data_IF_954124141855
#
_entry.id   IF_954124141855
#
_cell.length_a   1.000
_cell.length_b   1.000
_cell.length_c   1.000
_cell.angle_alpha   90.00
_cell.angle_beta   90.00
_cell.angle_gamma   90.00
#
_symmetry.space_group_name_H-M   'P 1'
#
loop_
_entity.id
_entity.type
_entity.pdbx_description
1 polymer ?
#
# COMPACT_ATOMS: atom_id res chain seq x y z
N UNK A 1 12.91 -0.49 -10.67
CA UNK A 1 12.99 -0.01 -11.89
C UNK A 1 11.80 0.05 -12.44
N UNK A 2 11.36 1.43 -13.15
CA UNK A 2 10.17 1.10 -13.58
C UNK A 2 10.48 -0.01 -15.01
N UNK A 3 9.26 -0.48 -15.84
CA UNK A 3 9.90 -0.94 -17.08
C UNK A 3 9.57 0.44 -18.36
N UNK A 4 10.44 1.00 -18.47
CA UNK A 4 11.10 2.00 -19.51
C UNK A 4 9.71 1.91 -20.57
N UNK A 5 9.41 2.93 -20.65
CA UNK A 5 8.16 2.84 -22.31
C UNK A 5 9.22 2.39 -23.14
N UNK A 6 10.64 2.69 -23.47
CA UNK A 6 11.08 1.62 -24.22
C UNK A 6 11.39 0.07 -24.46
N UNK A 7 10.84 -0.24 -22.90
CA UNK A 7 10.68 -1.93 -22.93
C UNK A 7 9.11 -2.30 -23.32
N UNK A 8 7.90 -1.96 -22.25
CA UNK A 8 6.81 -1.98 -22.49
C UNK A 8 5.36 -0.67 -22.80
N UNK A 9 6.18 0.40 -23.13
CA UNK A 9 5.29 1.40 -23.62
C UNK A 9 4.12 0.97 -24.75
N UNK A 10 3.10 1.39 -25.12
CA UNK A 10 2.17 1.15 -26.11
C UNK A 10 2.58 1.28 -28.33
N UNK A 11 3.84 1.62 -28.00
CA UNK A 11 4.22 1.93 -29.08
C UNK A 11 5.84 2.30 -29.87
N UNK A 12 5.78 1.80 -30.82
CA UNK A 12 8.14 1.49 -30.48
C UNK A 12 8.59 0.80 -29.31
N UNK A 13 7.71 0.07 -28.41
CA UNK A 13 8.89 -0.59 -27.35
C UNK A 13 9.46 -1.94 -27.91
N UNK A 14 9.90 -2.75 -27.30
CA UNK A 14 10.63 -3.49 -27.48
C UNK A 14 9.33 -4.90 -27.18
N UNK A 15 8.18 -4.59 -26.64
CA UNK A 15 7.03 -5.59 -26.30
C UNK A 15 6.49 -5.30 -27.45
N UNK A 16 6.09 -4.19 -27.54
CA UNK A 16 4.79 -4.04 -28.78
C UNK A 16 5.51 -4.51 -30.46
N UNK A 17 7.07 -4.09 -29.96
CA UNK A 17 7.74 -5.06 -31.76
C UNK A 17 7.19 -6.48 -31.56
N UNK A 18 7.87 -7.11 -30.13
CA UNK A 18 7.78 -8.63 -30.29
C UNK A 18 6.84 -9.36 -30.06
N UNK A 19 5.22 -8.28 -30.29
CA UNK A 19 3.86 -8.55 -30.16
C UNK A 19 3.76 -8.77 -31.82
N UNK A 20 4.21 -7.82 -32.96
CA UNK A 20 4.46 -8.03 -34.22
C UNK A 20 4.88 -9.59 -34.93
N UNK A 21 5.99 -9.74 -33.98
CA UNK A 21 6.63 -11.45 -34.37
C UNK A 21 6.19 -12.68 -33.30
N UNK A 22 5.90 -12.54 -32.42
CA UNK A 22 4.92 -13.40 -31.82
C UNK A 22 3.67 -12.80 -31.20
N UNK A 23 3.08 -13.46 -31.76
CA UNK A 23 1.34 -12.72 -31.51
C UNK A 23 0.79 -13.12 -30.07
N UNK A 24 1.46 -14.10 -29.73
CA UNK A 24 1.03 -15.16 -28.70
C UNK A 24 1.79 -14.38 -27.42
N UNK A 25 2.68 -13.69 -27.19
CA UNK A 25 2.95 -13.23 -26.47
C UNK A 25 2.64 -12.32 -25.23
N UNK A 26 2.81 -12.82 -23.99
CA UNK A 26 2.17 -12.21 -22.72
C UNK A 26 2.81 -11.42 -21.80
N UNK A 27 2.42 -10.32 -21.96
CA UNK A 27 3.14 -8.98 -20.72
C UNK A 27 2.58 -9.52 -19.28
N UNK A 28 3.55 -10.17 -18.53
CA UNK A 28 3.45 -10.10 -17.43
C UNK A 28 4.32 -8.41 -16.69
N UNK A 29 3.67 -7.91 -16.29
CA UNK A 29 4.45 -6.91 -15.25
C UNK A 29 4.27 -6.97 -14.17
N UNK A 30 5.56 -6.38 -13.43
CA UNK A 30 6.35 -6.78 -12.03
C UNK A 30 5.43 -6.15 -10.92
N UNK A 31 4.75 -7.95 -10.25
CA UNK A 31 3.92 -7.00 -9.16
C UNK A 31 4.35 -6.28 -8.34
N UNK A 32 5.50 -6.37 -7.94
CA UNK A 32 5.64 -5.42 -6.70
C UNK A 32 5.72 -4.25 -7.17
N UNK A 33 5.91 -3.78 -8.84
CA UNK A 33 6.35 -2.24 -9.19
C UNK A 33 4.62 -2.00 -9.71
N UNK A 34 3.38 -2.99 -10.20
CA UNK A 34 2.31 -2.81 -9.87
C UNK A 34 1.47 -2.14 -8.62
N UNK A 35 1.66 -2.97 -7.31
CA UNK A 35 1.66 -2.58 -6.05
C UNK A 35 2.04 -1.86 -5.63
N UNK A 36 3.34 -0.90 -6.22
CA UNK A 36 3.69 0.55 -5.81
C UNK A 36 2.80 1.40 -6.51
N UNK A 37 2.42 1.47 -7.95
CA UNK A 37 1.94 2.07 -7.90
C UNK A 37 0.32 2.57 -7.56
N UNK A 38 -0.19 1.68 -7.52
CA UNK A 38 -1.69 1.67 -6.82
C UNK A 38 -1.48 1.90 -5.06
N UNK A 39 -0.42 2.19 -4.61
CA UNK A 39 0.06 2.85 -3.62
C UNK A 39 -0.14 4.35 -3.49
N UNK A 40 1.22 4.41 -4.70
CA UNK A 40 1.47 5.67 -4.94
C UNK A 40 -0.02 6.80 -4.97
N UNK A 41 -0.77 6.22 -6.02
CA UNK A 41 -1.74 6.56 -5.99
C UNK A 41 -3.55 6.69 -5.21
N UNK A 42 -3.30 5.41 -4.47
CA UNK A 42 -3.75 5.83 -3.47
C UNK A 42 -3.82 6.77 -2.21
N UNK A 43 -2.30 6.78 -2.08
CA UNK A 43 -2.01 7.57 -1.10
C UNK A 43 -1.61 8.88 -1.26
N UNK A 44 -1.75 9.63 -3.04
CA UNK A 44 -2.18 10.71 -3.29
C UNK A 44 -3.86 11.62 -2.62
N UNK A 45 -4.56 10.40 -2.46
CA UNK A 45 -5.74 10.79 -1.73
C UNK A 45 -5.67 11.02 -0.26
N UNK A 46 -4.73 11.00 0.28
CA UNK A 46 -4.71 11.56 1.96
C UNK A 46 -3.91 12.97 1.82
N UNK A 47 -4.04 13.01 2.97
CA UNK A 47 -3.20 14.56 3.47
C UNK A 47 -1.64 14.54 3.00
N UNK A 48 -0.98 15.46 2.27
CA UNK A 48 -0.15 15.54 1.81
C UNK A 48 1.13 15.54 3.03
N UNK A 49 0.78 16.24 4.25
CA UNK A 49 1.52 16.53 5.69
C UNK A 49 1.81 15.21 5.80
N UNK A 50 1.37 14.09 5.54
CA UNK A 50 2.03 12.64 6.08
C UNK A 50 3.01 12.39 5.52
N UNK A 51 3.20 12.59 4.13
CA UNK A 51 4.64 12.28 3.17
C UNK A 51 5.28 13.36 3.67
N UNK A 52 5.37 14.53 3.66
CA UNK A 52 6.03 15.91 4.17
C UNK A 52 7.14 15.68 5.93
N UNK A 53 6.10 14.66 6.62
CA UNK A 53 6.53 14.54 7.78
C UNK A 53 7.38 13.60 7.87
N UNK A 54 6.85 12.45 6.79
CA UNK A 54 8.20 11.59 7.21
C UNK A 54 9.59 11.61 6.55
N UNK A 55 9.80 12.55 5.37
CA UNK A 55 10.45 13.73 5.02
C UNK A 55 11.34 14.22 5.66
N UNK A 56 10.31 14.90 6.51
CA UNK A 56 11.12 16.59 7.25
C UNK A 56 11.71 15.41 8.40
N UNK A 57 10.78 14.65 9.25
CA UNK A 57 11.68 13.54 10.05
C UNK A 57 12.77 12.87 10.07
N UNK A 58 13.16 12.18 8.65
CA UNK A 58 14.05 11.77 7.98
C UNK A 58 15.18 12.37 7.51
N UNK A 59 14.83 13.68 7.11
CA UNK A 59 15.87 14.73 6.92
C UNK A 59 16.62 15.15 8.12
N UNK A 60 15.62 15.44 8.92
CA UNK A 60 16.11 16.25 10.28
C UNK A 60 17.58 15.15 10.94
N UNK A 61 16.77 13.75 11.33
CA UNK A 61 17.35 12.83 12.04
C UNK A 61 18.30 12.28 11.12
N UNK A 62 17.75 11.88 9.83
CA UNK A 62 19.15 10.92 9.22
C UNK A 62 20.50 11.61 8.48
N UNK A 63 20.29 12.67 8.54
CA UNK A 63 21.39 13.92 8.00
C UNK A 63 22.13 13.96 8.95
N UNK A 64 22.39 13.66 10.40
CA UNK A 64 23.76 13.65 11.47
C UNK A 64 23.41 12.84 12.35
N UNK A 65 24.87 11.96 12.34
CA UNK A 65 25.42 11.20 12.87
C UNK A 65 24.79 11.36 14.32
N UNK A 66 25.43 12.32 14.87
CA UNK A 66 24.67 13.13 16.25
C UNK A 66 23.39 12.82 16.67
N UNK A 67 22.71 13.65 15.73
CA UNK A 67 21.24 13.16 15.96
C UNK A 67 20.67 11.80 16.03
N UNK A 68 21.14 10.83 15.18
CA UNK A 68 20.85 9.50 15.13
C UNK A 68 21.17 8.83 16.53
N UNK A 69 22.53 8.96 17.03
CA UNK A 69 23.03 8.80 18.13
C UNK A 69 22.09 9.51 19.28
N UNK A 70 21.50 10.41 19.42
CA UNK A 70 20.92 11.00 20.56
C UNK A 70 19.38 10.33 20.60
N UNK A 71 18.47 10.20 18.82
CA UNK A 71 17.83 9.02 18.69
C UNK A 71 17.98 7.76 19.51
N UNK A 72 19.02 6.99 19.24
CA UNK A 72 19.33 5.79 19.65
C UNK A 72 19.27 5.62 21.32
N UNK A 73 19.89 6.68 22.22
CA UNK A 73 19.83 7.04 23.07
C UNK A 73 18.63 6.78 24.05
N UNK A 74 17.85 7.77 23.44
CA UNK A 74 15.80 8.32 23.83
C UNK A 74 15.55 6.45 23.70
N UNK A 75 15.41 5.90 22.45
CA UNK A 75 15.09 4.56 22.35
C UNK A 75 15.26 4.21 23.74
N UNK A 76 16.62 3.87 23.99
CA UNK A 76 17.60 3.05 24.94
C UNK A 76 16.64 3.48 26.32
N UNK A 77 16.08 4.92 26.91
CA UNK A 77 15.55 5.39 27.84
C UNK A 77 14.04 4.84 27.92
N UNK A 78 13.62 4.79 26.60
CA UNK A 78 11.81 4.50 26.38
C UNK A 78 11.79 2.85 26.60
N UNK A 79 13.16 2.29 26.82
CA UNK A 79 13.26 0.72 26.78
C UNK A 79 12.36 0.34 25.15
N UNK A 80 12.81 1.01 24.60
CA UNK A 80 12.42 0.20 22.70
C UNK A 80 13.31 -0.04 22.16
N UNK A 81 13.08 -1.17 21.17
CA UNK A 81 13.90 -2.03 20.24
C UNK A 81 14.29 -0.42 19.73
N UNK A 82 15.96 -0.63 19.23
CA UNK A 82 16.43 0.00 18.11
C UNK A 82 15.85 0.69 17.02
N UNK A 83 15.39 1.86 16.78
CA UNK A 83 15.16 1.50 14.98
C UNK A 83 15.65 3.00 14.47
N UNK A 84 16.56 2.54 13.48
CA UNK A 84 16.96 3.86 12.98
C UNK A 84 15.84 4.40 11.56
N UNK A 85 15.26 5.66 11.26
CA UNK A 85 14.62 6.09 10.79
C UNK A 85 14.88 5.76 9.41
N UNK A 86 13.67 5.39 8.62
CA UNK A 86 13.92 4.94 7.34
C UNK A 86 13.31 6.12 6.28
N UNK A 87 14.15 6.06 5.31
CA UNK A 87 14.04 7.01 3.93
C UNK A 87 12.75 6.35 3.26
N UNK A 88 12.07 7.50 2.70
CA UNK A 88 10.83 7.35 2.17
C UNK A 88 11.62 7.10 0.40
N UNK A 89 11.60 5.85 0.18
CA UNK A 89 12.22 5.95 -1.58
C UNK A 89 11.21 6.37 -2.72
N UNK A 90 11.21 6.71 -3.37
CA UNK A 90 10.22 7.02 -4.62
C UNK A 90 10.00 6.20 -5.29
N UNK A 91 10.79 5.27 -5.23
CA UNK A 91 10.72 3.77 -6.62
C UNK A 91 10.75 2.67 -5.47
N UNK A 92 10.34 2.04 -4.29
CA UNK A 92 10.67 1.08 -3.89
C UNK A 92 9.16 1.43 -2.25
N UNK A 93 8.22 1.24 -2.84
CA UNK A 93 6.95 1.10 -1.97
C UNK A 93 7.06 0.35 -0.64
N UNK A 94 8.00 -0.81 -0.50
CA UNK A 94 8.48 -1.64 0.51
C UNK A 94 8.65 -1.08 1.70
N UNK A 95 9.12 0.69 1.37
CA UNK A 95 10.05 1.41 2.00
C UNK A 95 8.74 1.85 2.66
N UNK A 96 7.61 2.17 2.35
CA UNK A 96 6.58 3.04 2.92
C UNK A 96 5.87 2.46 4.15
N UNK A 97 5.51 1.29 3.60
CA UNK A 97 4.77 0.50 5.02
C UNK A 97 5.71 0.39 6.01
N UNK A 98 7.21 0.20 6.01
CA UNK A 98 8.23 -0.33 6.51
C UNK A 98 8.51 1.34 7.61
N UNK A 99 8.72 2.41 6.88
CA UNK A 99 8.53 3.82 7.26
C UNK A 99 7.36 4.59 8.04
N UNK A 100 6.04 4.27 8.06
CA UNK A 100 4.96 4.03 8.87
C UNK A 100 5.01 2.87 9.32
N UNK A 101 5.42 2.03 9.62
CA UNK A 101 5.56 1.32 11.23
C UNK A 101 6.55 1.55 11.59
N UNK A 102 8.05 2.28 11.47
CA UNK A 102 8.94 2.81 12.05
C UNK A 102 8.96 3.85 12.86
N UNK A 103 8.31 5.07 12.38
CA UNK A 103 7.31 6.12 12.61
C UNK A 103 6.44 6.07 13.75
N UNK A 104 5.34 5.28 13.82
CA UNK A 104 4.47 5.15 14.33
C UNK A 104 4.69 3.90 16.07
N UNK A 105 5.77 2.90 15.63
CA UNK A 105 6.49 2.58 16.16
C UNK A 105 7.89 3.46 17.60
N UNK A 106 8.05 4.72 16.66
CA UNK A 106 8.95 5.21 17.39
C UNK A 106 7.85 6.63 18.19
N UNK A 107 6.82 6.67 18.22
CA UNK A 107 5.76 8.20 17.86
C UNK A 107 5.83 8.86 18.92
N UNK A 108 5.99 8.69 20.18
CA UNK A 108 6.18 8.93 21.61
C UNK A 108 7.99 9.17 22.06
N UNK A 109 8.70 8.39 21.79
CA UNK A 109 10.09 9.20 21.40
C UNK A 109 10.34 10.27 20.59
N UNK A 110 9.87 9.90 19.49
CA UNK A 110 9.87 11.24 18.73
C UNK A 110 9.45 12.69 19.23
N UNK A 111 8.46 11.92 19.38
CA UNK A 111 7.62 14.04 20.27
C UNK A 111 8.40 14.34 21.56
N UNK A 112 9.20 13.25 21.80
CA UNK A 112 9.95 13.90 23.21
C UNK A 112 10.97 14.24 22.84
N UNK A 113 11.75 13.64 21.34
CA UNK A 113 12.64 13.56 21.30
C UNK A 113 12.56 15.34 20.35
N UNK A 114 11.58 15.79 19.94
CA UNK A 114 11.59 17.27 19.04
C UNK A 114 10.81 18.00 19.91
N UNK A 115 10.41 17.91 21.22
CA UNK A 115 10.37 18.56 22.59
C UNK A 115 11.50 19.13 23.42
N UNK A 116 12.63 17.79 23.04
CA UNK A 116 13.85 18.38 23.71
C UNK A 116 14.77 19.32 22.53
N UNK A 117 14.31 18.85 21.47
CA UNK A 117 15.35 19.56 20.30
C UNK A 117 14.74 20.96 20.09
N UNK A 118 13.37 21.00 20.06
CA UNK A 118 12.94 22.52 20.59
C UNK A 118 13.36 23.27 21.63
N UNK A 119 13.16 22.64 22.58
CA UNK A 119 13.91 23.17 23.76
C UNK A 119 15.27 23.81 23.51
N UNK A 120 16.37 22.82 23.01
CA UNK A 120 17.87 23.34 23.06
C UNK A 120 18.52 23.82 21.72
N UNK A 121 17.92 23.54 20.85
CA UNK A 121 18.21 24.18 19.70
C UNK A 121 17.76 25.31 19.28
N UNK A 122 16.45 25.58 19.78
CA UNK A 122 15.32 26.66 18.97
C UNK A 122 15.30 26.69 17.39
N UNK A 123 15.11 25.43 17.02
CA UNK A 123 15.17 25.64 15.88
C UNK A 123 13.43 25.48 15.06
N UNK A 124 13.35 26.46 14.13
CA UNK A 124 12.28 26.20 13.89
C UNK A 124 11.41 24.93 13.06
N UNK A 125 12.45 24.40 12.55
CA UNK A 125 12.49 23.09 11.83
C UNK A 125 11.82 21.93 12.84
N UNK A 126 11.98 22.05 14.08
CA UNK A 126 12.00 20.68 15.54
C UNK A 126 10.45 21.19 15.59
N UNK A 127 10.48 22.58 15.87
CA UNK A 127 9.16 22.79 16.13
C UNK A 127 7.65 22.63 15.03
N UNK A 128 8.31 22.80 14.32
CA UNK A 128 7.35 22.33 12.94
C UNK A 128 6.87 20.43 13.03
N UNK A 129 8.26 20.12 12.81
CA UNK A 129 7.70 18.58 13.58
C UNK A 129 7.39 18.10 14.26
N UNK A 130 7.35 18.93 15.67
CA UNK A 130 6.80 18.78 17.10
C UNK A 130 5.24 19.08 16.56
N UNK A 131 4.63 20.21 16.25
CA UNK A 131 3.48 20.34 15.92
C UNK A 131 2.78 19.22 15.33
N UNK A 132 2.88 18.81 14.12
CA UNK A 132 2.71 17.45 13.24
C UNK A 132 2.73 16.39 13.94
N UNK A 133 3.84 15.95 14.93
CA UNK A 133 3.22 14.94 15.88
C UNK A 133 2.78 14.62 16.97
N UNK A 134 2.41 16.11 17.23
CA UNK A 134 1.04 16.54 18.47
C UNK A 134 -0.45 16.34 17.58
N UNK A 135 -0.51 16.89 16.53
CA UNK A 135 -1.70 16.73 15.90
C UNK A 135 -2.49 15.18 15.75
N UNK A 136 -3.43 15.09 16.74
CA UNK A 136 -4.57 13.53 16.59
C UNK A 136 -4.61 13.07 15.02
N UNK A 137 -4.96 14.10 14.14
CA UNK A 137 -5.51 13.26 13.20
C UNK A 137 -4.38 12.94 12.20
N UNK A 138 -3.07 13.71 12.08
CA UNK A 138 -1.90 12.94 11.64
C UNK A 138 -1.56 11.60 12.37
N UNK A 139 -1.65 11.19 13.03
CA UNK A 139 -0.93 10.18 14.05
C UNK A 139 -2.71 8.99 13.37
N UNK A 140 -3.76 9.50 13.11
CA UNK A 140 -5.01 9.20 13.13
C UNK A 140 -4.70 8.38 11.23
N UNK A 141 -4.42 9.16 10.46
CA UNK A 141 -4.27 8.76 8.86
C UNK A 141 -2.77 7.62 9.03
N UNK A 142 -1.68 7.96 9.92
CA UNK A 142 -0.52 6.84 10.09
C UNK A 142 -1.11 5.29 10.76
N UNK A 143 -2.09 5.65 11.56
CA UNK A 143 -2.82 4.06 11.96
C UNK A 143 -3.07 3.87 10.71
N UNK A 144 -4.32 4.34 10.14
CA UNK A 144 -4.94 3.38 8.98
C UNK A 144 -3.93 3.25 7.71
N UNK A 145 -2.96 4.17 7.75
CA UNK A 145 -1.38 3.60 6.27
C UNK A 145 -1.42 2.71 6.77
N UNK A 146 -0.92 2.12 8.32
CA UNK A 146 -0.24 0.87 8.65
C UNK A 146 -1.32 0.42 8.41
N UNK A 147 -2.49 0.00 8.70
CA UNK A 147 -3.67 -0.92 8.43
C UNK A 147 -3.73 -1.38 7.09
N UNK A 148 -3.86 -0.16 5.97
CA UNK A 148 -4.36 -0.10 4.60
C UNK A 148 -3.46 -1.00 3.73
N UNK A 149 -1.85 -0.39 3.89
CA UNK A 149 -0.83 -0.59 3.36
C UNK A 149 -0.44 -2.15 3.75
N UNK A 150 -0.90 -2.76 4.66
CA UNK A 150 -0.40 -4.18 5.14
C UNK A 150 -1.00 -5.24 4.15
N UNK A 151 -2.37 -4.76 3.42
CA UNK A 151 -2.59 -5.51 2.59
C UNK A 151 -1.68 -6.05 1.07
N UNK A 152 -0.76 -4.68 0.60
CA UNK A 152 -0.50 -4.85 -0.51
C UNK A 152 0.96 -5.33 -0.09
N UNK A 153 1.90 -5.06 1.49
CA UNK A 153 2.84 -5.67 1.60
C UNK A 153 2.97 -6.95 1.58
N UNK A 154 1.75 -7.67 2.74
CA UNK A 154 1.71 -9.09 2.49
C UNK A 154 1.33 -9.53 1.08
N UNK A 155 0.44 -8.93 0.12
CA UNK A 155 0.39 -9.59 -1.56
C UNK A 155 2.30 -9.95 -2.03
N UNK A 156 2.29 -8.35 -2.06
CA UNK A 156 4.21 -8.33 -2.78
C UNK A 156 5.06 -9.39 -1.84
N UNK A 157 5.15 -9.80 -0.58
CA UNK A 157 5.72 -10.69 0.03
C UNK A 157 5.46 -11.94 -0.20
N UNK A 158 4.09 -12.21 -0.53
CA UNK A 158 3.48 -13.68 -0.92
C UNK A 158 4.56 -13.82 -2.51
N UNK A 159 4.25 -12.91 -3.79
CA UNK A 159 5.13 -12.93 -5.05
C UNK A 159 6.11 -12.84 -5.11
N UNK A 160 7.14 -12.56 -3.99
CA UNK A 160 8.47 -12.02 -3.84
C UNK A 160 9.05 -13.35 -3.52
N UNK A 161 8.05 -14.29 -2.70
CA UNK A 161 9.10 -15.89 -2.78
C UNK A 161 9.64 -16.13 -3.84
N UNK A 162 10.62 -17.67 -3.07
CA UNK A 162 11.31 -18.07 -4.25
C UNK A 162 10.57 -19.42 -4.74
N UNK A 163 8.98 -19.20 -5.01
CA UNK A 163 8.26 -20.15 -5.55
C UNK A 163 7.54 -19.22 -6.97
N UNK A 164 7.49 -20.28 -7.93
CA UNK A 164 6.34 -19.70 -9.05
C UNK A 164 5.03 -20.07 -8.86
N UNK A 165 4.31 -18.59 -8.49
CA UNK A 165 3.05 -18.80 -7.98
C UNK A 165 2.12 -18.09 -9.09
N UNK A 166 2.71 -18.10 -9.91
CA UNK A 166 1.81 -17.52 -11.59
C UNK A 166 0.50 -17.66 -11.49
N UNK A 167 0.79 -19.33 -11.20
CA UNK A 167 -1.01 -19.88 -11.41
C UNK A 167 -2.15 -19.66 -10.27
N UNK A 168 -1.47 -18.84 -9.28
CA UNK A 168 -2.44 -18.59 -7.87
C UNK A 168 -2.86 -16.66 -8.16
N UNK A 169 -1.72 -15.83 -8.89
CA UNK A 169 -1.70 -14.98 -9.45
C UNK A 169 -3.05 -14.50 -9.38
N UNK A 170 -3.83 -14.13 -10.20
CA UNK A 170 -5.12 -14.10 -10.40
C UNK A 170 -6.11 -14.35 -9.00
N UNK A 171 -6.36 -15.50 -8.85
CA UNK A 171 -6.69 -15.68 -7.68
C UNK A 171 -6.74 -14.91 -6.02
N UNK A 172 -5.23 -14.68 -5.90
CA UNK A 172 -4.82 -13.90 -4.87
C UNK A 172 -5.10 -12.49 -5.30
N UNK A 173 -5.28 -11.72 -6.49
CA UNK A 173 -5.05 -10.36 -7.09
C UNK A 173 -6.81 -10.63 -6.28
N UNK A 174 -8.13 -11.42 -7.00
CA UNK A 174 -8.68 -11.15 -6.99
C UNK A 174 -9.40 -11.36 -5.05
N UNK A 175 -8.64 -11.89 -4.49
CA UNK A 175 -8.86 -11.89 -3.17
C UNK A 175 -8.02 -10.43 -2.51
N UNK A 176 -7.10 -10.09 -2.65
CA UNK A 176 -6.69 -8.82 -2.10
C UNK A 176 -7.97 -7.61 -2.87
N UNK A 177 -7.97 -7.45 -3.70
CA UNK A 177 -9.16 -6.54 -3.85
C UNK A 177 -10.42 -6.82 -3.08
N UNK A 178 -11.26 -7.79 -2.57
CA UNK A 178 -12.42 -7.82 -2.30
C UNK A 178 -11.80 -7.71 -0.72
N UNK A 179 -10.65 -8.66 -0.07
CA UNK A 179 -9.80 -7.93 1.46
C UNK A 179 -10.09 -6.14 1.49
N UNK A 180 -10.33 -5.14 0.62
CA UNK A 180 -10.07 -3.93 0.47
C UNK A 180 -11.10 -3.73 0.41
N UNK A 181 -12.00 -3.93 -0.48
CA UNK A 181 -13.44 -3.76 -1.00
C UNK A 181 -14.34 -3.92 0.26
N UNK A 182 -14.12 -4.95 1.24
CA UNK A 182 -15.02 -5.14 2.29
C UNK A 182 -15.00 -3.77 3.33
N UNK A 183 -14.02 -2.84 2.90
CA UNK A 183 -13.98 -2.00 4.27
C UNK A 183 -15.15 -0.72 3.95
N UNK A 184 -15.34 -0.63 2.48
CA UNK A 184 -15.95 0.04 2.31
C UNK A 184 -17.61 -0.19 1.35
N UNK A 185 -17.44 -1.52 0.85
CA UNK A 185 -18.97 -1.68 0.02
C UNK A 185 -19.67 -2.35 0.46
N UNK A 186 -21.10 -2.32 0.51
CA UNK A 186 -21.65 -3.04 1.41
C UNK A 186 -21.67 -4.22 0.86
N UNK A 187 -22.02 -5.51 2.48
CA UNK A 187 -21.90 -7.05 1.67
C UNK A 187 -22.62 -7.40 0.59
N UNK A 188 -23.70 -7.12 0.40
CA UNK A 188 -24.68 -7.60 -0.21
C UNK A 188 -24.36 -7.23 -2.21
N UNK A 189 -23.17 -6.28 -2.19
CA UNK A 189 -22.85 -5.61 -3.67
C UNK A 189 -21.52 -6.99 -4.02
N UNK A 190 -20.59 -7.29 -3.26
CA UNK A 190 -19.17 -8.39 -3.11
C UNK A 190 -19.62 -9.78 -3.47
N UNK A 191 -20.85 -10.04 -3.29
CA UNK A 191 -21.30 -11.87 -3.21
C UNK A 191 -21.23 -11.78 -5.07
N UNK A 192 -21.92 -10.10 -6.00
CA UNK A 192 -22.02 -10.39 -7.15
C UNK A 192 -20.99 -10.61 -8.18
N UNK A 193 -20.78 -11.35 -9.11
CA UNK A 193 -19.82 -11.62 -9.77
C UNK A 193 -18.94 -10.92 -11.19
N UNK A 194 -19.50 -9.63 -11.01
CA UNK A 194 -19.06 -7.93 -11.42
C UNK A 194 -18.55 -6.90 -10.44
N UNK A 195 -17.22 -7.65 -9.74
CA UNK A 195 -16.71 -6.39 -9.20
C UNK A 195 -16.45 -4.80 -9.50
N UNK A 196 -16.20 -5.02 -11.02
CA UNK A 196 -15.62 -3.53 -11.77
C UNK A 196 -16.59 -2.82 -12.20
N UNK A 197 -17.88 -2.98 -12.08
CA UNK A 197 -19.16 -1.77 -12.43
C UNK A 197 -19.96 -1.79 -11.05
N UNK A 198 -19.63 -2.31 -10.27
CA UNK A 198 -19.53 -2.36 -9.02
C UNK A 198 -19.04 -1.34 -8.21
N UNK A 199 -17.50 -0.80 -8.41
CA UNK A 199 -16.81 -0.29 -7.85
C UNK A 199 -16.88 1.13 -8.29
N UNK A 200 -17.88 1.52 -8.97
CA UNK A 200 -17.68 2.55 -9.66
C UNK A 200 -18.96 3.48 -9.42
N UNK A 201 -19.87 2.49 -8.89
CA UNK A 201 -21.29 3.57 -8.48
C UNK A 201 -21.21 3.58 -7.23
N UNK A 202 -21.42 5.40 -6.51
CA UNK A 202 -21.22 5.59 -5.20
C UNK A 202 -22.53 5.01 -4.39
N UNK A 203 -23.72 4.16 -5.05
CA UNK A 203 -24.77 4.07 -4.39
C UNK A 203 -24.35 2.62 -3.72
N UNK A 204 -23.16 1.99 -3.73
CA UNK A 204 -22.53 0.68 -3.31
C UNK A 204 -22.09 0.58 -2.21
N UNK A 205 -21.29 1.79 -1.87
CA UNK A 205 -20.69 2.01 -0.89
C UNK A 205 -21.23 2.18 0.55
N UNK A 206 -20.89 1.65 1.84
CA UNK A 206 -21.31 1.82 2.89
C UNK A 206 -21.38 3.35 3.41
N UNK A 207 -22.66 3.95 4.25
CA UNK A 207 -22.54 4.91 4.78
C UNK A 207 -20.91 5.47 5.48
N UNK A 208 -20.47 6.98 5.19
CA UNK A 208 -19.35 7.58 5.41
C UNK A 208 -18.98 6.54 7.00
N UNK A 209 -19.63 6.73 8.24
CA UNK A 209 -20.06 6.48 9.82
C UNK A 209 -19.72 5.03 9.67
N UNK A 210 -20.37 4.02 8.46
CA UNK A 210 -19.51 2.57 8.63
C UNK A 210 -18.77 2.18 8.11
N UNK A 211 -17.29 2.75 7.29
CA UNK A 211 -16.87 2.79 6.40
C UNK A 211 -15.47 2.11 7.73
N UNK A 212 -14.91 1.23 7.17
CA UNK A 212 -13.90 0.15 8.38
C UNK A 212 -12.79 0.80 8.20
N UNK A 213 -11.83 1.60 9.11
CA UNK A 213 -10.68 1.99 9.02
C UNK A 213 -9.79 1.51 9.79
N UNK A 214 -9.92 0.45 10.31
CA UNK A 214 -8.62 -0.53 10.92
C UNK A 214 -8.68 -0.13 12.71
N UNK A 215 -8.74 -1.12 13.38
CA UNK A 215 -8.80 -1.11 15.00
C UNK A 215 -8.08 0.40 15.57
N UNK A 216 -6.81 0.64 15.20
CA UNK A 216 -5.93 1.47 15.89
C UNK A 216 -6.49 2.80 14.92
N UNK A 217 -6.96 3.07 14.05
CA UNK A 217 -7.56 4.11 13.85
C UNK A 217 -8.74 4.20 14.13
N UNK A 218 -9.34 3.57 14.41
CA UNK A 218 -10.62 4.05 15.24
C UNK A 218 -10.74 4.47 16.17
N UNK A 219 -9.78 3.92 17.19
CA UNK A 219 -9.49 4.06 18.21
C UNK A 219 -9.33 5.34 18.49
N UNK A 220 -8.61 5.89 17.60
CA UNK A 220 -8.18 7.29 17.94
C UNK A 220 -8.90 7.94 17.28
N UNK A 221 -9.68 7.59 16.33
CA UNK A 221 -10.69 8.34 15.22
C UNK A 221 -12.22 8.98 16.86
N UNK A 222 -12.19 7.74 17.22
CA UNK A 222 -13.29 7.81 18.37
C UNK A 222 -13.17 8.57 19.56
N UNK A 223 -12.22 9.55 19.84
CA UNK A 223 -11.71 10.59 20.69
C UNK A 223 -12.12 12.05 20.05
N UNK A 224 -12.24 12.17 19.26
CA UNK A 224 -12.48 13.05 17.73
C UNK A 224 -13.53 13.70 17.97
N UNK A 225 -13.93 15.21 17.71
CA UNK A 225 -15.24 15.38 17.17
C UNK A 225 -15.88 14.55 16.27
N UNK A 226 -17.20 15.14 15.73
CA UNK A 226 -17.74 14.57 15.20
C UNK A 226 -17.79 14.89 13.37
N UNK A 227 -16.72 16.10 13.41
CA UNK A 227 -16.39 16.92 12.36
C UNK A 227 -15.08 16.25 11.67
N UNK A 228 -13.95 16.27 12.58
CA UNK A 228 -12.75 15.46 12.16
C UNK A 228 -12.73 13.94 11.79
N UNK A 229 -13.84 13.64 12.18
CA UNK A 229 -14.46 11.93 12.28
C UNK A 229 -14.53 11.83 10.52
N UNK A 230 -15.88 12.34 10.44
CA UNK A 230 -16.05 12.58 9.14
C UNK A 230 -15.03 13.26 8.09
N UNK A 231 -14.13 14.06 8.08
CA UNK A 231 -13.22 14.08 7.71
C UNK A 231 -12.08 13.89 7.03
N UNK A 232 -12.09 12.63 8.12
CA UNK A 232 -11.11 11.23 8.12
C UNK A 232 -11.39 10.46 7.05
N UNK A 233 -12.51 10.12 7.35
CA UNK A 233 -13.06 8.59 7.35
C UNK A 233 -13.70 9.19 5.21
N UNK A 234 -13.88 10.70 5.30
CA UNK A 234 -14.35 10.67 3.90
C UNK A 234 -12.38 10.48 2.85
N UNK A 235 -11.39 10.95 3.15
CA UNK A 235 -9.97 10.75 2.91
C UNK A 235 -9.81 9.36 2.76
N UNK A 236 -10.14 8.85 3.77
CA UNK A 236 -9.92 7.05 3.47
C UNK A 236 -10.26 6.46 2.32
N UNK A 237 -12.23 6.95 2.58
CA UNK A 237 -13.14 6.30 1.55
C UNK A 237 -12.55 6.40 -0.19
N UNK A 238 -11.92 7.67 -0.17
CA UNK A 238 -11.39 8.33 -1.68
C UNK A 238 -9.88 7.33 -1.43
N UNK A 239 -9.59 7.11 -0.32
CA UNK A 239 -7.71 5.81 -0.56
C UNK A 239 -8.29 4.83 -1.04
N UNK A 240 -9.25 4.33 -0.83
CA UNK A 240 -10.01 3.10 -0.78
C UNK A 240 -10.29 3.04 -1.97
N UNK A 241 -11.48 3.89 -2.77
CA UNK A 241 -11.51 3.78 -3.98
C UNK A 241 -10.76 4.00 -5.14
N UNK A 242 -9.67 4.75 -4.93
CA UNK A 242 -8.47 4.50 -5.57
C UNK A 242 -7.62 3.53 -5.72
N UNK A 243 -7.20 2.87 -4.75
CA UNK A 243 -6.41 1.80 -4.79
C UNK A 243 -7.28 0.40 -4.97
N UNK A 244 -8.85 0.28 -5.36
CA UNK A 244 -9.71 -0.40 -5.71
C UNK A 244 -9.58 -0.38 -7.27
N UNK A 245 -9.36 0.52 -7.68
CA UNK A 245 -9.48 1.11 -9.30
C UNK A 245 -8.19 0.54 -10.09
N UNK A 246 -7.16 1.14 -9.14
CA UNK A 246 -5.71 0.87 -9.50
C UNK A 246 -5.18 -0.77 -9.13
N UNK A 247 -5.96 -1.37 -8.58
CA UNK A 247 -5.63 -2.52 -8.71
C UNK A 247 -6.53 -3.70 -9.55
N UNK A 248 -7.64 -2.82 -9.95
CA UNK A 248 -8.31 -3.36 -11.39
C UNK A 248 -7.48 -2.95 -12.34
N UNK A 249 -7.05 -1.97 -13.13
CA UNK A 249 -6.17 -2.01 -13.65
C UNK A 249 -4.88 -2.36 -13.74
N UNK A 250 -4.49 -2.97 -12.88
CA UNK A 250 -2.76 -3.14 -13.09
C UNK A 250 -2.77 -4.37 -12.27
N UNK A 251 -3.87 -5.43 -12.28
CA UNK A 251 -3.28 -7.19 -11.34
C UNK A 251 -4.71 -7.37 -12.54
N UNK A 252 -3.80 -8.77 -12.84
CA UNK A 252 -4.71 -9.93 -14.04
C UNK A 252 -6.48 -10.09 -13.29
N UNK A 253 -6.80 -9.43 -12.87
CA UNK A 253 -8.19 -9.67 -11.81
C UNK A 253 -8.79 -9.86 -12.89
N UNK A 254 -9.25 -9.54 -14.06
CA UNK A 254 -9.92 -9.83 -15.54
C UNK A 254 -9.24 -10.59 -16.36
N UNK A 255 -7.95 -11.39 -16.26
CA UNK A 255 -7.38 -11.98 -17.12
C UNK A 255 -7.83 -13.16 -17.19
N UNK A 256 -8.05 -14.01 -18.03
CA UNK A 256 -8.40 -15.23 -18.25
C UNK A 256 -7.41 -16.18 -18.49
N UNK A 257 -6.45 -15.61 -18.97
CA UNK A 257 -5.43 -16.57 -19.36
C UNK A 257 -4.71 -17.05 -18.05
N UNK A 258 -4.43 -16.00 -16.57
CA UNK A 258 -3.99 -16.49 -15.41
C UNK A 258 -5.00 -17.13 -14.43
N UNK A 259 -6.75 -16.94 -15.15
CA UNK A 259 -7.37 -18.16 -14.21
C UNK A 259 -7.48 -20.25 -14.93
N UNK A 260 -6.61 -19.89 -16.49
CA UNK A 260 -6.63 -20.95 -17.05
C UNK A 260 -4.77 -21.75 -16.10
N UNK A 261 -4.07 -21.22 -16.03
CA UNK A 261 -3.14 -21.18 -15.63
C UNK A 261 -3.43 -22.28 -14.23
N UNK A 262 -4.17 -22.41 -13.28
CA UNK A 262 -4.43 -22.81 -12.14
C UNK A 262 -4.44 -24.91 -12.54
N UNK A 263 -4.29 -25.29 -13.91
CA UNK A 263 -3.88 -26.14 -14.02
C UNK A 263 -2.18 -26.76 -13.70
N UNK A 264 -1.33 -25.78 -13.61
CA UNK A 264 0.02 -26.05 -12.79
C UNK A 264 0.21 -26.16 -11.36
N UNK A 265 -0.97 -26.52 -11.02
CA UNK A 265 -1.09 -26.85 -9.40
C UNK A 265 -0.95 -28.71 -9.17
N UNK A 266 0.27 -28.60 -8.26
CA UNK A 266 0.88 -30.12 -8.05
C UNK A 266 -0.52 -31.26 -7.40
N UNK A 267 -1.56 -30.44 -7.42
CA UNK A 267 -3.32 -31.07 -7.04
C UNK A 267 -3.78 -31.92 -8.23
N UNK A 268 -3.11 -31.23 -9.81
CA UNK A 268 -4.09 -31.44 -10.82
C UNK A 268 -3.29 -31.62 -11.81
N UNK A 269 -1.95 -32.15 -11.26
CA UNK A 269 -1.14 -32.79 -12.33
C UNK A 269 -1.04 -34.25 -12.35
N UNK A 270 -1.85 -34.99 -11.47
CA UNK A 270 -2.00 -36.09 -10.15
C UNK A 270 -3.52 -36.60 -11.08
N UNK A 271 -4.29 -35.56 -11.68
CA UNK A 271 -5.89 -35.69 -11.83
C UNK A 271 -6.00 -35.62 -13.47
N UNK A 272 -5.61 -36.74 -14.06
CA UNK A 272 -5.63 -37.50 -15.59
C UNK A 272 -5.72 -36.76 -16.79
N UNK A 273 -5.00 -37.22 -17.60
CA UNK A 273 -4.91 -37.17 -18.87
C UNK A 273 -4.68 -36.00 -19.54
N UNK A 274 -2.95 -36.21 -19.73
CA UNK A 274 -3.00 -34.74 -21.62
C UNK A 274 -4.14 -35.01 -22.21
N UNK A 275 -5.12 -34.83 -22.51
CA UNK A 275 -6.37 -34.51 -23.75
C UNK A 275 -6.47 -33.01 -23.74
N UNK A 276 -6.39 -31.91 -22.99
CA UNK A 276 -6.46 -30.80 -23.18
C UNK A 276 -5.43 -29.72 -23.90
N UNK A 277 -4.18 -30.40 -23.92
CA UNK A 277 -2.74 -29.56 -24.31
C UNK A 277 -2.93 -29.97 -26.13
N UNK A 278 -4.05 -30.89 -26.86
CA UNK A 278 -3.58 -31.10 -28.36
C UNK A 278 -4.24 -30.58 -29.33
N UNK A 279 -5.02 -29.27 -28.68
CA UNK A 279 -5.73 -27.78 -29.55
C UNK A 279 -4.81 -26.94 -29.95
N UNK A 280 -3.56 -26.88 -29.56
CA UNK A 280 -2.64 -26.27 -29.78
C UNK A 280 -1.71 -26.04 -30.82
N UNK A 281 -2.11 -26.94 -31.97
CA UNK A 281 -1.25 -26.80 -33.22
C UNK A 281 -2.58 -26.88 -34.42
#
# INVERSE_FOLDING_TARGET
MEPANVMIGDRNSFFSRLKEDVPSAVLLRCICHSAALIVNKACDMLPSELEDLMREVYTYIGGSSKRCDQLKEMQEYFCMKHHKILKVSGTRWLSTHQCVERLLSNWEVLKAYFEIAFFEDKLNSANHILQKLKDPKIKTHFEFMKYALNYLNSFNALFQSKTTLIHSLQKESKRLLLQLCQNFIKPNVLKENNLNLSLIQPSNYLEIEHVYVGTDCLNILNTMNAYDQKEIRLNILKFYICAAQEMIKRLPINNNLFSELEFLLPKFAFVQSVQKLREWY
#
